data_IF_666131653207
#
_entry.id   IF_666131653207
#
_cell.length_a   1.000
_cell.length_b   1.000
_cell.length_c   1.000
_cell.angle_alpha   90.00
_cell.angle_beta   90.00
_cell.angle_gamma   90.00
#
_symmetry.space_group_name_H-M   'P 1'
#
loop_
_entity.id
_entity.type
_entity.pdbx_description
1 polymer ?
#
# COMPACT_ATOMS: atom_id res chain seq x y z
N UNK A 1 12.76 -7.62 4.13
CA UNK A 1 12.14 -9.08 2.88
C UNK A 1 11.20 -8.41 3.05
N UNK A 2 10.81 -8.07 1.74
CA UNK A 2 9.91 -7.89 1.28
C UNK A 2 9.23 -8.93 0.35
N UNK A 3 8.65 -10.11 0.96
CA UNK A 3 8.05 -11.48 0.41
C UNK A 3 7.15 -11.27 -0.82
N UNK A 4 7.79 -11.22 -1.65
CA UNK A 4 6.94 -10.99 -3.38
C UNK A 4 6.22 -12.02 -3.30
N UNK A 5 5.17 -12.46 -3.14
CA UNK A 5 4.53 -13.70 -3.37
C UNK A 5 4.19 -13.73 -5.11
N UNK A 6 4.83 -14.88 -5.60
CA UNK A 6 4.76 -15.24 -7.19
C UNK A 6 3.00 -15.01 -7.02
N UNK A 7 2.74 -13.89 -8.31
CA UNK A 7 1.34 -13.88 -8.53
C UNK A 7 0.87 -14.60 -9.12
N UNK A 8 1.52 -15.72 -9.98
CA UNK A 8 1.37 -16.51 -10.39
C UNK A 8 0.51 -17.73 -9.92
N UNK A 9 1.14 -18.07 -8.44
CA UNK A 9 0.28 -18.94 -7.87
C UNK A 9 -1.30 -18.72 -7.56
N UNK A 10 -1.36 -17.29 -7.63
CA UNK A 10 -2.25 -16.73 -6.61
C UNK A 10 -3.57 -16.47 -7.82
N UNK A 11 -3.39 -17.12 -9.01
CA UNK A 11 -4.05 -16.80 -10.15
C UNK A 11 -4.65 -18.26 -10.38
N UNK A 12 -3.81 -19.17 -9.95
CA UNK A 12 -4.35 -20.69 -10.14
C UNK A 12 -3.84 -21.30 -11.95
N UNK A 13 -2.65 -20.49 -12.14
CA UNK A 13 -1.75 -20.33 -13.62
C UNK A 13 -0.70 -21.10 -13.77
N UNK A 14 -0.64 -21.92 -12.32
CA UNK A 14 0.61 -22.23 -12.59
C UNK A 14 0.64 -23.81 -12.57
N UNK A 15 1.89 -24.59 -13.38
CA UNK A 15 1.43 -26.33 -13.45
C UNK A 15 1.33 -27.13 -12.43
N UNK A 16 1.01 -26.36 -11.17
CA UNK A 16 1.15 -26.88 -9.55
C UNK A 16 -0.09 -26.82 -9.21
N UNK A 17 -0.96 -26.25 -10.05
CA UNK A 17 -2.44 -25.73 -9.61
C UNK A 17 -3.56 -27.23 -9.87
N UNK A 18 -4.34 -27.55 -9.06
CA UNK A 18 -5.48 -28.40 -8.79
C UNK A 18 -6.30 -28.00 -10.27
N UNK A 19 -7.54 -28.97 -10.37
CA UNK A 19 -8.19 -28.95 -11.24
C UNK A 19 -9.00 -28.34 -10.77
N UNK A 20 -9.18 -28.07 -9.79
CA UNK A 20 -10.85 -26.71 -8.87
C UNK A 20 -10.39 -25.68 -8.99
N UNK A 21 -9.08 -25.22 -9.21
CA UNK A 21 -8.51 -23.93 -9.48
C UNK A 21 -8.56 -23.54 -10.91
N UNK A 22 -8.09 -24.58 -11.55
CA UNK A 22 -8.69 -23.88 -12.75
C UNK A 22 -9.70 -24.06 -13.50
N UNK A 23 -10.92 -24.63 -12.99
CA UNK A 23 -12.48 -23.97 -13.00
C UNK A 23 -12.49 -23.02 -12.39
N UNK A 24 -12.29 -22.51 -11.32
CA UNK A 24 -12.58 -21.41 -10.35
C UNK A 24 -11.82 -20.11 -11.29
N UNK A 25 -10.62 -19.96 -11.92
CA UNK A 25 -10.15 -19.31 -12.19
C UNK A 25 -10.87 -18.94 -13.87
N UNK A 26 -11.98 -20.04 -15.06
CA UNK A 26 -12.36 -20.01 -15.74
C UNK A 26 -13.43 -19.46 -15.72
N UNK A 27 -13.84 -19.87 -14.09
CA UNK A 27 -15.57 -19.23 -13.91
C UNK A 27 -15.20 -17.73 -14.12
N UNK A 28 -13.95 -17.23 -13.09
CA UNK A 28 -13.81 -15.59 -12.28
C UNK A 28 -13.41 -15.32 -14.10
N UNK A 29 -12.75 -15.60 -15.16
CA UNK A 29 -12.55 -14.87 -16.06
C UNK A 29 -13.50 -14.90 -16.60
N UNK A 30 -14.77 -15.96 -17.21
CA UNK A 30 -15.90 -15.76 -17.67
C UNK A 30 -17.16 -14.45 -16.97
N UNK A 31 -16.82 -14.15 -15.64
CA UNK A 31 -17.24 -13.36 -15.52
C UNK A 31 -17.03 -12.08 -15.86
N UNK A 32 -15.59 -11.91 -15.55
CA UNK A 32 -15.13 -10.53 -15.70
C UNK A 32 -14.66 -10.32 -17.25
N UNK A 33 -15.07 -10.98 -18.35
CA UNK A 33 -15.24 -10.73 -20.08
C UNK A 33 -16.45 -9.75 -19.94
N UNK A 34 -17.45 -10.14 -19.08
CA UNK A 34 -18.83 -9.28 -19.21
C UNK A 34 -18.83 -7.88 -18.20
N UNK A 35 -18.03 -8.00 -17.23
CA UNK A 35 -18.09 -6.88 -16.38
C UNK A 35 -17.14 -5.86 -16.84
N UNK A 36 -17.39 -4.45 -16.33
CA UNK A 36 -16.75 -3.52 -17.15
C UNK A 36 -15.79 -3.30 -16.10
N UNK A 37 -14.15 -2.91 -16.47
CA UNK A 37 -13.06 -2.69 -16.03
C UNK A 37 -12.71 -1.48 -15.37
N UNK A 38 -13.18 -0.17 -15.90
CA UNK A 38 -13.06 0.94 -15.90
C UNK A 38 -14.22 1.75 -16.42
N UNK A 39 -14.01 3.42 -16.38
CA UNK A 39 -15.30 4.41 -16.95
C UNK A 39 -15.05 3.82 -18.36
N UNK A 40 -13.81 3.85 -18.69
CA UNK A 40 -13.66 4.07 -20.44
C UNK A 40 -13.42 2.37 -21.31
N UNK A 41 -14.16 1.61 -19.89
CA UNK A 41 -14.31 0.01 -21.17
C UNK A 41 -15.31 -0.29 -21.91
N UNK A 42 -14.93 -0.60 -23.07
CA UNK A 42 -16.01 -0.99 -24.13
C UNK A 42 -17.19 -2.20 -23.87
N UNK A 43 -16.91 -2.61 -22.79
CA UNK A 43 -18.17 -3.96 -22.11
C UNK A 43 -19.04 -2.62 -21.51
N UNK A 44 -19.05 -1.65 -21.51
CA UNK A 44 -20.31 -0.65 -20.91
C UNK A 44 -21.23 -0.67 -22.12
N UNK A 45 -20.62 -0.73 -23.35
CA UNK A 45 -21.20 -0.96 -24.50
C UNK A 45 -22.38 -2.10 -24.72
N UNK A 46 -22.16 -3.15 -24.44
CA UNK A 46 -22.73 -4.33 -23.75
C UNK A 46 -24.45 -4.44 -22.95
N UNK A 47 -24.48 -3.15 -21.92
CA UNK A 47 -24.94 -2.68 -21.40
C UNK A 47 -25.62 -0.96 -21.71
N UNK A 48 -26.21 -0.91 -22.96
CA UNK A 48 -26.49 0.22 -23.80
C UNK A 48 -25.61 1.33 -23.08
N UNK A 49 -24.56 1.79 -22.67
CA UNK A 49 -23.80 2.75 -21.67
C UNK A 49 -22.70 3.31 -22.31
N UNK A 50 -22.63 4.50 -22.77
CA UNK A 50 -21.36 4.94 -23.56
C UNK A 50 -19.90 4.75 -22.24
N UNK A 51 -18.87 4.56 -22.69
CA UNK A 51 -18.20 5.02 -21.69
C UNK A 51 -17.37 6.10 -22.13
N UNK A 52 -16.59 6.80 -21.15
CA UNK A 52 -15.83 7.75 -21.08
C UNK A 52 -14.78 7.70 -22.21
N UNK A 53 -15.00 8.75 -23.17
CA UNK A 53 -14.18 8.83 -24.11
C UNK A 53 -14.47 7.58 -24.94
N UNK A 54 -15.84 7.36 -25.25
CA UNK A 54 -16.02 7.00 -26.33
C UNK A 54 -15.42 7.06 -27.94
N UNK A 55 -15.04 6.02 -28.66
CA UNK A 55 -14.69 5.93 -30.01
C UNK A 55 -15.42 4.90 -31.21
N UNK A 56 -15.77 5.57 -32.32
CA UNK A 56 -16.10 4.75 -33.14
C UNK A 56 -15.74 3.29 -33.42
N UNK A 57 -14.65 3.33 -32.98
CA UNK A 57 -13.59 1.80 -33.19
C UNK A 57 -13.70 0.85 -32.02
N UNK A 58 -15.12 1.39 -31.02
CA UNK A 58 -14.87 0.66 -30.00
C UNK A 58 -15.87 -0.12 -30.42
N UNK A 59 -15.36 -1.75 -30.18
CA UNK A 59 -16.50 -2.67 -30.30
C UNK A 59 -17.20 -3.25 -29.12
N UNK A 60 -18.30 -3.38 -28.94
CA UNK A 60 -19.06 -3.37 -27.55
C UNK A 60 -18.51 -5.23 -26.95
N UNK A 61 -18.25 -5.17 -25.74
CA UNK A 61 -17.37 -6.09 -25.29
C UNK A 61 -15.98 -6.35 -25.69
N UNK A 62 -15.32 -6.03 -26.35
CA UNK A 62 -14.02 -5.99 -26.53
C UNK A 62 -12.94 -5.04 -26.35
N UNK A 63 -12.76 -5.12 -24.71
CA UNK A 63 -11.33 -4.61 -23.83
C UNK A 63 -10.46 -5.08 -24.18
N UNK A 64 -9.51 -4.12 -25.01
CA UNK A 64 -8.04 -4.62 -24.51
C UNK A 64 -7.34 -4.58 -23.51
N UNK A 65 -7.83 -4.21 -22.45
CA UNK A 65 -7.70 -3.52 -21.29
C UNK A 65 -6.60 -5.31 -20.26
N UNK A 66 -5.70 -5.41 -19.49
CA UNK A 66 -5.10 -6.26 -18.72
C UNK A 66 -6.00 -6.91 -17.71
N UNK A 67 -7.10 -5.89 -17.86
CA UNK A 67 -7.87 -6.87 -16.49
C UNK A 67 -9.23 -7.97 -17.59
N UNK A 68 -9.04 -7.87 -18.77
CA UNK A 68 -9.99 -9.21 -19.29
C UNK A 68 -9.33 -10.20 -19.90
N UNK A 69 -7.75 -10.20 -19.47
CA UNK A 69 -6.71 -10.86 -19.83
C UNK A 69 -6.61 -12.25 -18.96
N UNK A 70 -6.73 -13.41 -19.32
CA UNK A 70 -6.61 -14.73 -18.09
C UNK A 70 -5.28 -14.69 -17.66
N UNK A 71 -3.96 -14.62 -17.90
CA UNK A 71 -2.56 -14.57 -17.55
C UNK A 71 -2.52 -13.35 -16.53
N UNK A 72 -3.80 -12.27 -16.46
CA UNK A 72 -4.05 -11.12 -14.92
C UNK A 72 -4.91 -11.39 -14.91
N UNK A 73 -5.77 -12.83 -14.33
CA UNK A 73 -6.24 -12.66 -13.34
C UNK A 73 -5.31 -12.80 -11.85
N UNK A 74 -6.21 -12.17 -10.84
CA UNK A 74 -5.46 -12.43 -9.50
C UNK A 74 -4.09 -11.14 -8.93
N UNK A 75 -3.71 -10.84 -10.68
CA UNK A 75 -2.76 -9.93 -10.82
C UNK A 75 -3.77 -8.60 -10.64
N UNK A 76 -3.35 -7.31 -9.96
CA UNK A 76 -3.83 -5.85 -9.77
C UNK A 76 -4.08 -5.67 -11.46
N UNK A 77 -4.61 -6.08 -12.10
CA UNK A 77 -5.57 -5.43 -13.18
C UNK A 77 -6.33 -4.23 -12.24
N UNK A 78 -6.92 -3.13 -12.72
CA UNK A 78 -7.47 -1.74 -12.01
C UNK A 78 -8.73 -2.65 -11.26
N UNK A 79 -9.51 -3.74 -11.41
CA UNK A 79 -10.81 -3.98 -11.04
C UNK A 79 -10.52 -4.64 -9.26
N UNK A 80 -9.11 -4.88 -8.66
CA UNK A 80 -8.93 -4.38 -7.21
C UNK A 80 -9.16 -2.87 -7.03
N UNK A 81 -9.55 -2.61 -6.36
CA UNK A 81 -9.40 -1.41 -5.33
C UNK A 81 -8.26 -0.98 -4.84
N UNK A 82 -7.41 0.02 -5.38
CA UNK A 82 -6.70 0.15 -5.39
C UNK A 82 -6.65 1.05 -3.64
N UNK A 83 -5.72 0.92 -3.03
CA UNK A 83 -5.72 1.27 -1.47
C UNK A 83 -6.33 2.57 -1.27
N UNK A 84 -5.99 3.43 -2.32
CA UNK A 84 -6.60 4.71 -2.68
C UNK A 84 -8.00 5.03 -2.88
N UNK A 85 -8.43 4.07 -3.36
CA UNK A 85 -10.13 4.07 -3.94
C UNK A 85 -10.95 3.34 -2.70
N UNK A 86 -10.09 2.18 -1.85
CA UNK A 86 -10.75 1.60 -0.81
C UNK A 86 -10.72 2.69 0.47
N UNK A 87 -9.65 2.85 0.82
CA UNK A 87 -9.95 3.89 1.83
C UNK A 87 -9.72 5.18 1.84
N UNK A 88 -10.35 6.07 0.75
CA UNK A 88 -10.00 7.38 0.13
C UNK A 88 -8.86 8.40 0.54
N UNK A 89 -7.56 7.68 0.85
CA UNK A 89 -6.32 8.00 1.70
C UNK A 89 -5.20 8.27 0.51
N UNK A 90 -4.85 9.50 0.84
CA UNK A 90 -3.45 9.88 -0.33
C UNK A 90 -1.79 9.05 0.36
N UNK A 91 -1.19 9.10 -0.63
CA UNK A 91 -0.04 8.61 -0.20
C UNK A 91 0.78 9.66 0.81
N UNK A 92 0.24 10.54 0.83
CA UNK A 92 0.47 11.90 2.17
C UNK A 92 -0.20 11.89 3.03
N UNK A 93 -1.64 11.16 3.48
CA UNK A 93 -2.26 11.05 4.10
C UNK A 93 -1.96 9.37 5.00
N UNK A 94 -1.45 8.66 4.34
CA UNK A 94 -0.36 7.64 4.79
C UNK A 94 0.56 7.78 5.46
N UNK A 95 1.48 8.84 4.97
CA UNK A 95 3.01 9.29 5.71
C UNK A 95 2.69 9.93 6.42
N UNK A 96 1.62 10.81 6.93
CA UNK A 96 1.19 11.29 8.16
C UNK A 96 0.69 10.53 9.07
N UNK A 97 -0.08 9.31 8.99
CA UNK A 97 -0.71 8.51 9.23
C UNK A 97 0.73 7.49 10.07
N UNK A 98 1.50 7.15 9.52
CA UNK A 98 2.61 6.60 10.22
C UNK A 98 3.24 7.46 10.74
N UNK A 99 3.66 8.49 10.20
CA UNK A 99 4.40 9.72 11.51
C UNK A 99 3.35 9.93 12.97
N UNK A 100 2.56 10.10 12.79
CA UNK A 100 1.54 10.09 13.52
C UNK A 100 1.63 8.58 14.81
N UNK A 101 1.63 7.62 14.21
CA UNK A 101 1.56 5.93 14.69
C UNK A 101 3.11 6.23 15.42
N UNK A 102 4.04 6.27 14.88
CA UNK A 102 5.86 6.33 15.52
C UNK A 102 5.52 7.35 16.52
N UNK A 103 4.70 8.70 16.37
CA UNK A 103 5.22 9.94 17.40
C UNK A 103 4.15 9.01 18.87
N UNK A 104 2.88 8.20 18.61
CA UNK A 104 2.12 7.83 19.62
C UNK A 104 3.06 6.53 20.08
N UNK A 105 3.69 5.85 19.23
CA UNK A 105 4.25 4.66 20.05
C UNK A 105 5.97 5.07 20.68
N UNK A 106 6.48 6.05 20.26
CA UNK A 106 7.12 6.61 21.24
C UNK A 106 7.22 7.15 22.46
N UNK A 107 5.76 7.99 22.10
CA UNK A 107 5.45 8.04 23.36
C UNK A 107 5.11 6.91 24.73
N UNK A 108 4.24 6.45 24.00
CA UNK A 108 4.05 5.15 24.92
C UNK A 108 5.04 4.57 25.50
N UNK A 109 6.24 4.20 24.90
CA UNK A 109 7.36 3.71 25.56
C UNK A 109 8.05 4.52 26.31
N UNK A 110 7.75 5.67 26.64
CA UNK A 110 8.13 7.30 27.35
C UNK A 110 9.60 7.36 26.82
N UNK A 111 9.75 7.38 25.59
CA UNK A 111 10.90 7.55 25.13
C UNK A 111 10.73 8.94 24.33
N UNK A 112 10.73 10.38 25.00
CA UNK A 112 11.16 11.57 24.32
C UNK A 112 12.16 11.82 22.75
N UNK A 113 11.53 12.35 22.21
CA UNK A 113 12.46 12.47 21.10
C UNK A 113 13.34 13.76 21.26
N UNK A 114 14.48 13.34 21.14
CA UNK A 114 15.76 14.19 21.90
C UNK A 114 15.96 15.56 21.42
N UNK A 115 15.31 15.61 20.20
CA UNK A 115 15.55 16.47 19.25
C UNK A 115 13.94 17.35 18.64
N UNK A 116 13.45 18.17 19.55
CA UNK A 116 12.33 19.11 18.81
C UNK A 116 13.35 20.38 18.49
N UNK A 117 12.88 21.39 17.73
CA UNK A 117 13.05 22.84 18.08
C UNK A 117 12.92 23.03 19.58
N UNK A 118 14.09 23.66 20.36
CA UNK A 118 13.66 24.19 21.82
C UNK A 118 12.74 25.45 21.16
N UNK A 119 11.83 25.99 22.03
CA UNK A 119 10.80 26.53 21.37
C UNK A 119 11.80 27.93 21.99
N UNK A 120 12.60 27.99 21.33
CA UNK A 120 13.61 29.74 21.07
C UNK A 120 13.15 30.71 19.63
N UNK A 121 13.19 31.63 19.54
CA UNK A 121 13.39 32.21 18.20
C UNK A 121 14.36 31.81 17.19
N UNK A 122 14.10 30.97 16.22
CA UNK A 122 15.08 30.35 15.58
C UNK A 122 14.94 31.71 14.31
N UNK A 123 15.87 31.98 13.52
CA UNK A 123 16.26 32.66 12.16
C UNK A 123 16.57 31.40 11.37
N UNK A 124 15.92 31.23 10.44
CA UNK A 124 16.23 29.92 9.16
C UNK A 124 16.80 30.61 7.67
N UNK A 125 18.52 30.55 8.05
CA UNK A 125 19.22 31.48 7.07
C UNK A 125 19.52 29.93 6.21
N UNK A 126 19.78 30.12 4.48
CA UNK A 126 20.46 29.31 3.68
C UNK A 126 21.55 29.38 3.80
N UNK A 127 22.49 27.89 4.05
CA UNK A 127 23.92 27.77 4.06
C UNK A 127 24.25 28.79 2.44
N UNK A 128 25.47 29.48 2.87
CA UNK A 128 26.15 29.61 1.78
C UNK A 128 27.40 28.51 1.36
N UNK A 129 28.05 28.36 0.56
CA UNK A 129 28.84 27.44 0.02
C UNK A 129 30.20 27.92 0.80
N UNK A 130 30.76 29.05 1.02
CA UNK A 130 31.74 28.95 1.67
C UNK A 130 31.71 29.59 3.12
N UNK A 131 30.38 28.80 3.82
CA UNK A 131 30.11 29.07 5.39
C UNK A 131 31.18 28.21 6.27
N UNK A 132 31.73 29.06 6.69
CA UNK A 132 32.79 28.37 7.45
C UNK A 132 32.05 27.47 8.59
N UNK A 133 31.09 27.60 9.31
CA UNK A 133 30.09 26.84 10.41
C UNK A 133 29.45 25.79 9.90
N UNK A 134 29.44 25.62 8.62
CA UNK A 134 29.33 24.19 8.06
C UNK A 134 30.14 22.96 8.45
N UNK A 135 29.86 21.98 8.71
CA UNK A 135 30.81 21.05 8.53
C UNK A 135 31.20 20.41 7.21
N UNK A 136 31.99 19.68 6.80
CA UNK A 136 32.24 19.27 5.53
C UNK A 136 31.28 18.15 5.04
N UNK A 137 31.05 18.32 3.88
CA UNK A 137 29.77 16.92 3.55
C UNK A 137 29.85 15.53 4.16
N UNK A 138 31.23 15.42 3.74
CA UNK A 138 31.37 14.16 4.49
C UNK A 138 31.47 13.67 5.88
N UNK A 139 31.11 15.01 7.39
CA UNK A 139 30.95 14.89 8.20
C UNK A 139 29.34 14.79 8.38
N UNK A 140 28.43 15.75 7.71
CA UNK A 140 26.94 15.90 7.29
C UNK A 140 26.49 14.34 7.24
N UNK A 141 27.11 13.93 6.50
CA UNK A 141 26.46 12.61 5.70
C UNK A 141 27.30 11.42 7.15
N UNK A 142 27.87 11.58 7.94
CA UNK A 142 28.39 10.68 9.50
C UNK A 142 26.90 11.10 10.60
N UNK A 143 26.68 12.44 10.61
CA UNK A 143 25.23 12.73 11.23
C UNK A 143 24.12 12.24 11.00
N UNK A 144 23.96 12.14 9.88
CA UNK A 144 22.74 11.84 8.77
C UNK A 144 22.35 10.52 9.10
N UNK A 145 23.85 9.16 9.31
CA UNK A 145 23.78 8.05 9.11
C UNK A 145 23.89 7.76 10.91
N UNK A 146 24.48 8.38 11.62
CA UNK A 146 24.30 8.51 12.99
C UNK A 146 22.66 8.32 13.72
N UNK A 147 22.22 9.37 13.21
CA UNK A 147 20.85 10.19 13.34
C UNK A 147 19.86 8.72 12.80
N UNK A 148 19.46 8.45 11.38
CA UNK A 148 18.80 7.25 11.09
C UNK A 148 19.24 6.50 12.14
N UNK A 149 20.69 5.80 12.07
CA UNK A 149 20.68 4.27 13.34
C UNK A 149 19.58 4.57 14.41
N UNK A 150 20.13 5.74 15.37
CA UNK A 150 19.31 5.86 16.57
C UNK A 150 17.92 5.82 16.25
N UNK A 151 17.31 6.78 15.19
CA UNK A 151 16.06 6.65 15.43
C UNK A 151 15.27 5.34 15.05
N UNK A 152 16.15 4.67 14.19
CA UNK A 152 15.57 3.11 13.91
C UNK A 152 15.58 2.15 15.44
N UNK A 153 16.86 2.24 16.54
CA UNK A 153 17.39 1.57 17.50
C UNK A 153 15.90 2.21 18.62
N UNK A 154 15.61 3.58 18.62
CA UNK A 154 14.61 4.02 19.24
C UNK A 154 13.45 3.32 19.38
N UNK A 155 12.86 3.82 17.58
CA UNK A 155 11.66 2.81 17.03
C UNK A 155 11.32 1.18 17.00
N UNK A 156 12.57 0.66 17.38
CA UNK A 156 12.82 -1.33 17.74
C UNK A 156 12.24 -0.55 19.09
N UNK A 157 13.62 0.01 20.09
CA UNK A 157 13.06 -0.36 21.39
C UNK A 157 12.02 -0.25 21.85
N UNK A 158 11.06 0.97 21.60
CA UNK A 158 9.84 1.29 21.70
C UNK A 158 8.48 -0.06 20.81
N UNK A 159 8.95 -0.52 20.46
CA UNK A 159 7.93 -1.79 19.13
C UNK A 159 8.25 -2.86 20.43
N UNK A 160 9.45 -2.78 20.55
CA UNK A 160 9.79 -4.34 21.97
C UNK A 160 9.28 -3.72 23.45
N UNK A 161 9.29 -3.06 24.09
CA UNK A 161 8.50 -1.80 25.30
C UNK A 161 6.93 -2.51 25.08
N UNK A 162 6.27 -2.23 24.02
CA UNK A 162 5.04 -1.73 23.88
C UNK A 162 4.21 -3.09 23.89
N UNK A 163 5.27 -4.28 23.24
CA UNK A 163 4.47 -5.46 22.42
C UNK A 163 3.67 -6.03 24.35
N UNK A 164 2.93 -6.04 24.15
CA UNK A 164 2.29 -6.79 25.38
C UNK A 164 2.18 -8.17 25.01
N UNK A 165 1.67 -9.40 25.42
CA UNK A 165 1.40 -10.69 25.01
C UNK A 165 -0.37 -10.17 25.06
N UNK A 166 -0.82 -10.32 23.80
CA UNK A 166 -2.17 -9.82 23.75
C UNK A 166 -3.07 -10.30 24.66
N UNK A 167 -4.46 -9.83 25.45
CA UNK A 167 -4.91 -10.17 26.03
C UNK A 167 -6.13 -11.32 24.89
N UNK A 168 -6.49 -12.53 25.86
CA UNK A 168 -7.04 -13.26 24.61
C UNK A 168 -8.18 -12.77 24.10
N UNK A 169 -8.01 -12.02 22.77
CA UNK A 169 -8.54 -11.44 21.67
C UNK A 169 -9.10 -13.02 20.94
N UNK A 170 -9.86 -13.47 21.30
CA UNK A 170 -10.68 -14.49 20.25
C UNK A 170 -11.23 -14.20 19.13
N UNK A 171 -10.30 -13.43 18.38
CA UNK A 171 -10.96 -12.97 17.06
C UNK A 171 -11.42 -13.86 15.76
N UNK A 172 -12.62 -14.89 16.47
CA UNK A 172 -12.62 -15.44 15.77
C UNK A 172 -14.35 -14.94 14.94
N UNK A 173 -14.11 -14.56 13.61
CA UNK A 173 -15.67 -13.95 13.15
C UNK A 173 -16.64 -15.42 12.93
N UNK A 174 -16.94 -16.46 13.59
CA UNK A 174 -18.59 -16.79 13.13
C UNK A 174 -18.88 -16.95 14.88
N UNK A 175 -19.69 -16.18 15.05
CA UNK A 175 -20.96 -16.80 16.48
C UNK A 175 -21.85 -18.09 15.78
N UNK A 176 -21.51 -18.90 15.87
CA UNK A 176 -23.13 -20.24 15.63
C UNK A 176 -24.23 -19.45 16.40
N UNK A 177 -24.89 -18.81 15.80
CA UNK A 177 -25.92 -19.32 16.14
C UNK A 177 -26.91 -20.24 15.29
N UNK A 178 -27.50 -21.28 15.70
CA UNK A 178 -28.62 -21.70 15.15
C UNK A 178 -29.22 -22.63 16.92
N UNK A 179 -30.39 -22.29 17.19
CA UNK A 179 -30.96 -22.79 17.80
C UNK A 179 -32.50 -23.50 17.10
#
# INVERSE_FOLDING_TARGET
MYLTKSVGQAAGLTDTATDRQHDHAHRLHAELRVTPCSPRCPVWLLYGIQPHGARHSMTPGRCKGKAHKPEHLGIAGRRVLVSRKWSNKTLEDHRAERGEFVRQLLQRAGIQPAHGPEDGPYLWERPAPTDPDIPARPVLLLHAIAERQRWKAEYTAAQLATNDPPPDQNCSATSDQAA
#
